data_IF_694322743084
#
_entry.id   IF_694322743084
#
_cell.length_a   1.000
_cell.length_b   1.000
_cell.length_c   1.000
_cell.angle_alpha   90.00
_cell.angle_beta   90.00
_cell.angle_gamma   90.00
#
_symmetry.space_group_name_H-M   'P 1'
#
loop_
_entity.id
_entity.type
_entity.pdbx_description
1 polymer ?
#
# COMPACT_ATOMS: atom_id res chain seq x y z
N UNK A 1 11.04 -18.67 5.24
CA UNK A 1 10.06 -18.07 4.38
C UNK A 1 8.98 -17.54 5.34
N UNK A 2 8.52 -16.41 4.13
CA UNK A 2 7.52 -15.30 4.72
C UNK A 2 6.59 -15.98 5.14
N UNK A 3 5.56 -15.59 6.25
CA UNK A 3 4.43 -15.85 7.38
C UNK A 3 3.85 -14.64 7.67
N UNK A 4 2.41 -14.91 7.27
CA UNK A 4 1.26 -13.61 7.42
C UNK A 4 1.17 -14.17 8.34
N UNK A 5 0.91 -12.94 9.54
CA UNK A 5 -0.33 -13.06 10.97
C UNK A 5 -1.03 -12.26 11.04
N UNK A 6 -2.77 -12.38 11.11
CA UNK A 6 -3.45 -11.47 11.74
C UNK A 6 -3.43 -11.77 12.69
N UNK A 7 -3.72 -10.62 13.84
CA UNK A 7 -3.68 -10.19 15.05
C UNK A 7 -5.45 -9.86 15.31
N UNK A 8 -5.09 -8.83 14.42
CA UNK A 8 -7.05 -8.10 14.66
C UNK A 8 -7.20 -8.11 13.47
N UNK A 9 -8.25 -7.32 12.88
CA UNK A 9 -9.10 -6.62 11.56
C UNK A 9 -8.17 -5.70 11.02
N UNK A 10 -7.31 -4.99 11.98
CA UNK A 10 -6.63 -3.62 11.74
C UNK A 10 -5.13 -4.06 11.82
N UNK A 11 -4.57 -5.31 12.33
CA UNK A 11 -3.38 -5.77 12.31
C UNK A 11 -2.91 -6.69 11.55
N UNK A 12 -1.83 -6.52 11.11
CA UNK A 12 -0.96 -7.63 10.05
C UNK A 12 0.45 -7.81 10.90
N UNK A 13 1.08 -9.06 11.09
CA UNK A 13 2.04 -8.93 11.07
C UNK A 13 3.17 -10.12 9.92
N UNK A 14 4.13 -9.41 9.15
CA UNK A 14 4.43 -10.00 8.22
C UNK A 14 5.98 -10.77 8.98
N UNK A 15 5.86 -12.17 9.22
CA UNK A 15 6.94 -12.57 9.89
C UNK A 15 8.30 -13.13 8.86
N UNK A 16 9.59 -12.91 9.06
CA UNK A 16 10.42 -12.90 7.93
C UNK A 16 11.58 -13.52 8.72
N UNK A 17 12.23 -14.76 8.60
CA UNK A 17 13.67 -15.27 9.17
C UNK A 17 14.36 -13.95 8.30
N UNK A 18 15.53 -13.84 9.21
CA UNK A 18 16.86 -12.93 8.97
C UNK A 18 17.82 -13.27 9.09
N UNK A 19 19.32 -12.79 8.42
CA UNK A 19 20.67 -13.04 8.76
C UNK A 19 21.01 -11.76 9.16
N UNK A 20 21.91 -11.41 9.63
CA UNK A 20 21.65 -10.08 10.30
C UNK A 20 22.81 -9.84 9.06
N UNK A 21 22.32 -8.01 8.92
CA UNK A 21 22.72 -6.87 7.98
C UNK A 21 22.61 -7.38 6.62
N UNK A 22 21.53 -8.35 5.98
CA UNK A 22 20.81 -8.52 5.21
C UNK A 22 19.78 -7.58 4.41
N UNK A 23 19.60 -7.25 3.81
CA UNK A 23 18.09 -5.95 3.66
C UNK A 23 17.31 -7.39 3.59
N UNK A 24 16.27 -6.36 3.57
CA UNK A 24 14.88 -7.33 2.98
C UNK A 24 14.14 -5.53 2.83
N UNK A 25 13.55 -6.04 1.26
CA UNK A 25 13.02 -4.88 0.35
C UNK A 25 11.42 -5.54 0.30
N UNK A 26 10.58 -4.23 0.40
CA UNK A 26 9.11 -4.09 0.09
C UNK A 26 8.81 -3.17 -0.49
N UNK A 27 7.86 -3.24 -1.49
CA UNK A 27 7.08 -2.64 -2.44
C UNK A 27 5.60 -2.26 -1.29
N UNK A 28 5.65 -0.49 -1.44
CA UNK A 28 4.82 0.17 -0.99
C UNK A 28 3.90 0.73 -2.30
N UNK A 29 2.56 0.48 -2.53
CA UNK A 29 2.16 1.46 -3.20
C UNK A 29 0.60 1.38 -3.20
N UNK A 30 -0.29 2.47 -3.51
CA UNK A 30 -1.63 2.71 -3.23
C UNK A 30 -1.97 3.56 -4.66
N UNK A 31 -3.15 3.74 -4.89
CA UNK A 31 -3.67 4.69 -5.64
C UNK A 31 -3.84 4.31 -7.24
N UNK A 32 -3.30 2.85 -7.39
CA UNK A 32 -3.31 1.73 -8.28
C UNK A 32 -4.62 1.71 -9.58
N UNK A 33 -5.63 1.81 -8.98
CA UNK A 33 -6.96 2.14 -10.18
C UNK A 33 -6.64 0.94 -11.37
N UNK A 34 -6.36 -0.23 -11.05
CA UNK A 34 -5.76 -1.29 -12.06
C UNK A 34 -7.21 -1.46 -13.30
N UNK A 35 -8.54 -0.81 -13.08
CA UNK A 35 -9.25 -0.83 -13.87
C UNK A 35 -9.50 -0.15 -14.59
N UNK A 36 -8.97 0.96 -14.54
CA UNK A 36 -9.15 2.60 -14.90
C UNK A 36 -7.88 2.64 -15.91
N UNK A 37 -8.60 2.52 -17.48
CA UNK A 37 -7.80 3.02 -18.53
C UNK A 37 -6.56 3.89 -18.52
N UNK A 38 -6.71 4.91 -17.94
CA UNK A 38 -5.43 5.52 -17.11
C UNK A 38 -4.43 5.32 -16.38
N UNK A 39 -4.56 4.12 -15.85
CA UNK A 39 -3.61 3.17 -15.56
C UNK A 39 -2.34 2.55 -15.59
N UNK A 40 -1.21 2.99 -15.43
CA UNK A 40 -0.25 2.42 -16.52
C UNK A 40 0.37 1.11 -15.78
N UNK A 41 -0.42 0.55 -16.47
CA UNK A 41 -0.11 -1.24 -15.97
C UNK A 41 1.42 -1.91 -16.83
N UNK A 42 2.05 -0.92 -17.28
CA UNK A 42 3.50 -1.03 -17.74
C UNK A 42 4.23 -0.66 -16.84
N UNK A 43 3.84 0.35 -16.35
CA UNK A 43 4.53 0.51 -14.90
C UNK A 43 4.57 -0.33 -13.60
N UNK A 44 3.68 -0.77 -13.59
CA UNK A 44 2.66 -1.59 -12.44
C UNK A 44 3.73 -2.74 -12.74
N UNK A 45 3.06 -3.61 -13.76
CA UNK A 45 3.91 -4.84 -14.42
C UNK A 45 5.67 -4.97 -13.77
N UNK A 46 6.08 -3.60 -14.77
CA UNK A 46 7.63 -3.30 -14.04
C UNK A 46 8.11 -3.69 -12.64
N UNK A 47 7.22 -2.95 -11.57
CA UNK A 47 7.33 -3.12 -10.12
C UNK A 47 6.86 -3.83 -10.05
N UNK A 48 5.56 -4.55 -9.67
CA UNK A 48 5.62 -6.36 -9.42
C UNK A 48 6.66 -7.48 -9.99
N UNK A 49 7.17 -7.24 -11.27
CA UNK A 49 7.92 -7.93 -11.94
C UNK A 49 9.52 -8.05 -10.96
N UNK A 50 9.86 -6.47 -10.63
CA UNK A 50 10.85 -6.30 -9.57
C UNK A 50 10.83 -6.76 -8.48
N UNK A 51 9.79 -6.75 -7.70
CA UNK A 51 9.17 -7.14 -6.09
C UNK A 51 9.52 -8.68 -6.09
N UNK A 52 8.97 -9.13 -7.21
CA UNK A 52 8.99 -10.65 -7.51
C UNK A 52 10.30 -11.52 -7.39
N UNK A 53 11.25 -10.73 -8.15
CA UNK A 53 12.43 -10.72 -8.79
C UNK A 53 13.57 -10.60 -7.35
N UNK A 54 12.72 -9.70 -6.49
CA UNK A 54 13.91 -9.64 -5.24
C UNK A 54 12.74 -10.20 -3.54
N UNK A 55 12.03 -10.83 -4.49
CA UNK A 55 11.43 -11.95 -3.39
C UNK A 55 10.73 -10.77 -2.33
N UNK A 56 10.55 -9.51 -2.62
CA UNK A 56 9.99 -8.13 -2.01
C UNK A 56 8.49 -8.51 -1.96
N UNK A 57 7.92 -8.76 -0.49
CA UNK A 57 6.10 -8.32 -0.49
C UNK A 57 5.44 -7.23 -0.91
N UNK A 58 4.59 -7.21 -1.59
CA UNK A 58 3.85 -6.34 -2.56
C UNK A 58 2.69 -5.95 -1.30
N UNK A 59 2.87 -4.20 -0.75
CA UNK A 59 2.04 -3.83 0.05
C UNK A 59 0.65 -2.86 -0.38
N UNK A 60 -0.30 -2.76 -0.62
CA UNK A 60 -1.13 -1.66 -1.70
C UNK A 60 -2.17 -1.32 -0.47
N UNK A 61 -2.13 0.19 -0.33
CA UNK A 61 -2.53 1.20 0.84
C UNK A 61 -4.03 1.63 0.33
N UNK A 62 -4.53 0.84 -0.72
CA UNK A 62 -5.97 1.52 -1.04
C UNK A 62 -5.99 2.30 -2.32
N UNK A 63 -7.33 2.06 -2.69
CA UNK A 63 -7.82 2.38 -4.71
C UNK A 63 -6.64 1.62 -5.42
N UNK A 64 -6.87 0.11 -4.98
CA UNK A 64 -6.00 -0.59 -6.28
C UNK A 64 -6.99 -1.05 -7.24
N UNK A 65 -8.21 -0.63 -6.83
CA UNK A 65 -9.23 -0.60 -7.99
C UNK A 65 -10.38 0.21 -8.13
N UNK A 66 -10.59 1.07 -8.94
CA UNK A 66 -11.41 2.22 -9.65
C UNK A 66 -12.71 1.93 -9.26
N UNK A 67 -13.09 1.05 -9.73
CA UNK A 67 -14.93 1.14 -9.64
C UNK A 67 -15.95 1.85 -9.78
N UNK A 68 -15.45 2.66 -10.56
CA UNK A 68 -16.13 4.56 -10.89
C UNK A 68 -17.57 3.95 -11.95
N UNK A 69 -17.60 2.71 -12.60
CA UNK A 69 -18.28 2.41 -13.31
C UNK A 69 -20.12 1.43 -13.20
N UNK A 70 -20.07 1.42 -11.55
CA UNK A 70 -21.25 1.03 -10.77
C UNK A 70 -22.83 1.64 -11.21
N UNK A 71 -23.94 1.58 -11.30
CA UNK A 71 -24.59 2.16 -11.58
C UNK A 71 -25.32 3.19 -10.29
N UNK A 72 -24.77 3.37 -9.59
CA UNK A 72 -25.34 4.10 -8.17
C UNK A 72 -23.81 5.25 -8.12
N UNK A 73 -22.40 4.99 -9.47
CA UNK A 73 -21.30 6.35 -8.70
C UNK A 73 -21.67 7.18 -9.64
N UNK A 74 -21.86 9.00 -9.48
CA UNK A 74 -22.33 9.75 -10.64
C UNK A 74 -20.72 10.09 -10.53
N UNK A 75 -19.66 9.63 -10.29
CA UNK A 75 -18.24 9.95 -11.31
C UNK A 75 -18.02 8.97 -12.81
N UNK A 76 -19.08 8.03 -13.12
CA UNK A 76 -18.87 7.23 -13.90
C UNK A 76 -18.78 8.01 -15.31
N UNK A 77 -17.96 7.34 -16.20
CA UNK A 77 -17.85 8.05 -17.25
C UNK A 77 -17.24 6.43 -18.20
N UNK A 78 -17.91 6.84 -19.92
CA UNK A 78 -17.48 5.47 -20.32
C UNK A 78 -16.25 5.55 -21.08
N UNK A 79 -15.86 6.80 -20.74
CA UNK A 79 -14.00 6.64 -21.17
C UNK A 79 -12.86 6.39 -20.51
N UNK A 80 -13.79 6.07 -18.98
CA UNK A 80 -12.90 5.79 -17.94
C UNK A 80 -13.24 3.93 -17.98
N UNK A 81 -13.66 3.56 -18.58
CA UNK A 81 -14.49 2.22 -18.68
C UNK A 81 -13.63 1.28 -19.90
N UNK A 82 -12.93 0.34 -19.45
CA UNK A 82 -11.91 -0.61 -19.83
C UNK A 82 -12.99 -1.30 -21.10
N UNK A 83 -12.81 -1.78 -22.58
CA UNK A 83 -13.57 -2.92 -23.13
C UNK A 83 -14.27 -4.03 -22.51
N UNK A 84 -12.87 -4.64 -22.12
CA UNK A 84 -13.10 -5.68 -20.90
C UNK A 84 -14.26 -5.58 -20.13
N UNK A 85 -14.09 -4.50 -19.43
CA UNK A 85 -15.54 -4.14 -18.40
C UNK A 85 -16.93 -3.94 -18.67
N UNK A 86 -17.19 -4.01 -19.80
CA UNK A 86 -18.34 -3.49 -20.84
C UNK A 86 -19.66 -3.80 -21.07
N UNK A 87 -19.67 -4.86 -19.29
CA UNK A 87 -20.88 -5.78 -19.19
C UNK A 87 -21.94 -5.38 -18.64
N UNK A 88 -23.47 -5.93 -18.57
CA UNK A 88 -24.16 -5.70 -17.06
C UNK A 88 -23.98 -6.17 -15.74
N UNK A 89 -22.77 -6.96 -15.51
CA UNK A 89 -21.87 -7.47 -14.26
C UNK A 89 -20.58 -6.63 -14.51
N UNK A 90 -20.73 -5.64 -14.37
CA UNK A 90 -19.32 -4.53 -14.28
C UNK A 90 -18.24 -5.12 -13.21
N UNK A 91 -19.62 -4.81 -12.30
CA UNK A 91 -17.72 -5.52 -10.68
C UNK A 91 -17.17 -6.69 -10.94
N UNK A 92 -18.03 -7.85 -11.23
CA UNK A 92 -17.66 -9.25 -11.72
C UNK A 92 -16.61 -9.49 -12.64
N UNK A 93 -17.12 -8.21 -13.53
CA UNK A 93 -16.23 -8.58 -14.77
C UNK A 93 -14.49 -7.76 -14.24
N UNK A 94 -14.41 -6.43 -13.68
CA UNK A 94 -13.14 -6.09 -13.18
C UNK A 94 -12.78 -7.02 -12.16
N UNK A 95 -13.80 -7.76 -11.18
CA UNK A 95 -13.03 -8.78 -10.58
C UNK A 95 -11.96 -9.75 -10.91
N UNK A 96 -12.84 -10.10 -12.16
CA UNK A 96 -12.41 -11.63 -12.42
C UNK A 96 -11.01 -10.86 -13.13
N UNK A 97 -11.27 -9.98 -13.81
CA UNK A 97 -10.36 -9.89 -14.50
C UNK A 97 -9.17 -9.17 -13.94
N UNK A 98 -9.22 -8.24 -13.04
CA UNK A 98 -8.16 -7.92 -12.20
C UNK A 98 -7.21 -8.59 -11.65
N UNK A 99 -8.07 -10.18 -10.76
CA UNK A 99 -7.18 -11.36 -10.39
C UNK A 99 -6.16 -11.89 -10.82
N UNK A 100 -7.02 -12.22 -12.26
CA UNK A 100 -6.33 -12.72 -13.26
C UNK A 100 -5.19 -12.18 -14.16
N UNK A 101 -5.19 -10.60 -13.77
CA UNK A 101 -3.77 -10.09 -14.34
C UNK A 101 -2.82 -10.10 -12.98
N UNK A 102 -3.41 -9.91 -11.54
CA UNK A 102 -2.85 -10.05 -10.80
C UNK A 102 -2.01 -11.43 -10.09
N UNK A 103 -2.18 -12.16 -11.36
CA UNK A 103 -2.29 -13.59 -10.67
C UNK A 103 -0.53 -14.14 -11.14
N UNK A 104 0.09 -13.76 -11.96
CA UNK A 104 1.50 -13.66 -12.22
C UNK A 104 2.37 -13.09 -10.91
N UNK A 105 1.31 -12.15 -9.72
CA UNK A 105 2.34 -11.63 -8.56
C UNK A 105 1.99 -12.47 -7.19
N UNK A 106 0.92 -13.38 -7.55
CA UNK A 106 0.14 -13.83 -5.99
C UNK A 106 1.04 -14.06 -4.92
N UNK A 107 1.72 -14.64 -5.17
CA UNK A 107 2.28 -15.05 -4.19
C UNK A 107 3.54 -14.30 -3.85
N UNK A 108 3.74 -13.07 -4.27
CA UNK A 108 4.25 -11.64 -3.65
C UNK A 108 3.74 -10.91 -2.92
N UNK A 109 1.88 -10.79 -3.60
CA UNK A 109 0.89 -9.79 -2.73
C UNK A 109 0.81 -10.60 -1.28
N UNK A 110 0.72 -9.67 -0.28
CA UNK A 110 1.07 -9.62 0.95
C UNK A 110 -0.51 -8.97 1.49
N UNK A 111 -0.50 -7.86 1.30
CA UNK A 111 -1.37 -7.17 1.68
C UNK A 111 -2.27 -6.02 0.43
N UNK A 112 -3.36 -5.91 0.74
CA UNK A 112 -4.15 -4.97 0.55
C UNK A 112 -5.34 -4.36 1.17
N UNK A 113 -5.64 -2.91 1.19
CA UNK A 113 -6.17 -2.17 2.49
C UNK A 113 -6.84 -1.72 1.25
N UNK A 114 -8.66 -1.36 2.36
CA UNK A 114 -9.50 -0.29 1.31
C UNK A 114 -8.93 0.81 1.29
N UNK A 115 -9.07 1.91 0.32
CA UNK A 115 -8.87 3.17 0.02
C UNK A 115 -10.86 3.67 -0.49
N UNK A 116 -10.51 4.82 -0.77
CA UNK A 116 -12.20 5.41 -0.61
C UNK A 116 -12.89 5.09 -2.09
N UNK A 117 -12.26 4.79 -3.16
CA UNK A 117 -12.72 4.12 -4.16
C UNK A 117 -13.56 2.59 -3.73
N UNK A 118 -13.31 1.68 -3.04
CA UNK A 118 -13.81 0.64 -2.30
C UNK A 118 -14.80 0.36 -1.81
N UNK A 119 -14.16 1.61 -0.83
CA UNK A 119 -15.22 1.72 0.61
C UNK A 119 -16.56 2.63 0.16
N UNK A 120 -16.87 3.35 -1.22
CA UNK A 120 -17.31 3.90 -1.89
C UNK A 120 -18.50 2.66 -2.09
N UNK A 121 -17.76 1.55 -2.90
CA UNK A 121 -18.97 0.68 -3.78
C UNK A 121 -19.88 -0.05 -2.37
N UNK A 122 -18.96 -0.42 -1.19
CA UNK A 122 -19.17 -0.88 -0.11
C UNK A 122 -20.27 -0.54 0.38
N UNK A 123 -20.10 1.20 1.13
CA UNK A 123 -21.62 2.04 1.37
C UNK A 123 -22.86 2.27 0.12
N UNK A 124 -22.65 2.02 -1.11
CA UNK A 124 -23.41 2.41 -2.05
C UNK A 124 -24.00 1.20 -2.64
N UNK A 125 -23.30 -0.08 -2.48
CA UNK A 125 -24.11 -0.96 -3.51
C UNK A 125 -23.86 -2.55 -3.06
N UNK A 126 -23.45 -2.54 -1.30
CA UNK A 126 -23.37 -3.31 -0.33
C UNK A 126 -22.32 -4.77 -1.17
N UNK A 127 -21.76 -4.46 -2.08
CA UNK A 127 -20.28 -5.39 -2.22
C UNK A 127 -19.04 -4.76 -1.92
N UNK A 128 -18.23 -5.85 -1.08
CA UNK A 128 -17.05 -5.79 -0.65
C UNK A 128 -16.57 -6.20 -1.90
N UNK A 129 -15.64 -5.07 -2.29
CA UNK A 129 -14.40 -5.24 -3.63
C UNK A 129 -13.29 -6.31 -3.37
N UNK A 130 -12.62 -5.45 -1.97
CA UNK A 130 -11.44 -6.27 -2.02
C UNK A 130 -11.44 -7.48 -1.71
N UNK A 131 -12.77 -8.09 -0.37
CA UNK A 131 -12.75 -9.71 0.02
C UNK A 131 -12.75 -10.26 -1.90
N UNK A 132 -14.10 -9.64 -2.22
CA UNK A 132 -14.15 -10.37 -3.69
C UNK A 132 -13.04 -10.13 -4.20
N UNK A 133 -12.18 -9.28 -4.62
CA UNK A 133 -10.54 -9.94 -5.46
C UNK A 133 -9.82 -10.85 -4.52
N UNK A 134 -9.73 -10.56 -3.64
CA UNK A 134 -8.46 -11.43 -2.63
C UNK A 134 -9.03 -12.83 -2.15
N UNK A 135 -10.45 -13.01 -2.41
CA UNK A 135 -10.61 -14.73 -2.71
C UNK A 135 -10.64 -15.61 -4.03
N UNK A 136 -10.38 -14.89 -4.57
CA UNK A 136 -10.25 -14.95 -6.23
C UNK A 136 -8.88 -15.08 -6.16
N UNK A 137 -7.86 -14.37 -5.84
CA UNK A 137 -6.19 -14.11 -5.73
C UNK A 137 -5.97 -15.60 -4.89
N UNK A 138 -6.72 -15.83 -3.35
CA UNK A 138 -6.24 -16.62 -2.85
C UNK A 138 -6.53 -18.48 -3.91
N UNK A 139 -7.60 -18.25 -4.70
CA UNK A 139 -7.67 -19.31 -5.88
C UNK A 139 -6.66 -19.68 -6.77
N UNK A 140 -5.56 -18.41 -6.83
CA UNK A 140 -4.45 -18.28 -7.63
C UNK A 140 -3.13 -18.71 -6.77
N UNK A 141 -3.23 -18.84 -5.31
CA UNK A 141 -2.22 -19.25 -4.77
C UNK A 141 -2.10 -18.14 -3.54
N UNK A 142 -2.36 -17.39 -3.78
CA UNK A 142 -2.29 -15.82 -2.80
C UNK A 142 -2.18 -16.00 -1.20
N UNK A 143 -1.58 -15.29 -0.81
CA UNK A 143 -1.52 -15.40 0.76
C UNK A 143 -2.40 -14.19 1.46
N UNK A 144 -2.60 -13.05 0.43
CA UNK A 144 -3.12 -11.62 0.29
C UNK A 144 -3.94 -11.77 1.70
N UNK A 145 -3.84 -10.78 1.78
CA UNK A 145 -4.84 -10.50 3.50
C UNK A 145 -5.38 -9.03 3.01
N UNK A 146 -6.72 -8.90 3.16
CA UNK A 146 -7.57 -7.14 3.36
C UNK A 146 -7.38 -6.92 4.46
N UNK A 147 -7.48 -5.60 4.54
CA UNK A 147 -7.07 -5.23 5.77
C UNK A 147 -8.43 -3.42 5.65
N UNK A 148 -8.99 -2.76 6.48
CA UNK A 148 -9.29 -2.17 6.65
C UNK A 148 -8.50 -0.57 5.98
N UNK A 149 -9.23 0.71 5.84
CA UNK A 149 -8.87 2.02 5.14
C UNK A 149 -7.90 2.16 6.65
N UNK A 150 -7.65 1.81 7.50
CA UNK A 150 -6.08 2.10 8.38
C UNK A 150 -5.66 1.38 9.37
N UNK A 151 -4.62 0.87 9.37
CA UNK A 151 -4.13 -0.05 10.91
C UNK A 151 -2.69 -0.24 10.85
N UNK A 152 -2.43 -1.24 10.88
CA UNK A 152 -0.66 -1.23 11.29
C UNK A 152 0.03 -2.85 10.63
N UNK A 153 0.98 -2.56 10.56
CA UNK A 153 1.80 -4.07 9.95
C UNK A 153 3.03 -3.85 10.36
N UNK A 154 2.98 -5.06 11.44
CA UNK A 154 4.55 -5.48 12.18
C UNK A 154 5.56 -6.53 10.79
N UNK A 155 6.22 -5.41 10.62
CA UNK A 155 7.66 -6.02 9.65
C UNK A 155 8.32 -6.72 11.04
N UNK A 156 8.51 -8.06 11.30
CA UNK A 156 9.22 -9.05 12.20
C UNK A 156 10.24 -9.84 11.97
N UNK A 157 10.91 -9.18 11.71
CA UNK A 157 12.44 -10.12 11.53
C UNK A 157 13.50 -10.99 12.74
N UNK A 158 12.98 -12.50 12.39
CA UNK A 158 12.98 -13.42 13.28
C UNK A 158 14.83 -13.95 13.31
N UNK A 159 15.25 -14.32 14.11
CA UNK A 159 16.52 -15.62 13.86
C UNK A 159 15.85 -17.00 14.32
N UNK A 160 16.04 -17.64 13.30
CA UNK A 160 15.36 -19.17 13.67
C UNK A 160 16.35 -19.97 14.91
N UNK A 161 16.18 -20.79 15.82
CA UNK A 161 17.06 -21.29 16.58
C UNK A 161 17.10 -20.61 17.92
N UNK A 162 17.21 -19.55 17.83
CA UNK A 162 17.86 -18.60 19.14
C UNK A 162 17.12 -18.92 20.49
N UNK A 163 17.53 -18.55 21.61
CA UNK A 163 16.92 -18.28 22.56
C UNK A 163 15.77 -17.09 23.29
N UNK A 164 14.78 -16.66 23.99
CA UNK A 164 13.78 -15.95 24.00
C UNK A 164 13.66 -14.38 23.88
N UNK A 165 14.89 -13.92 24.73
CA UNK A 165 15.36 -12.69 24.65
C UNK A 165 16.57 -11.96 23.20
N UNK A 166 16.20 -11.32 22.33
CA UNK A 166 17.08 -10.61 21.33
C UNK A 166 17.13 -11.45 20.19
N UNK A 167 15.72 -12.30 19.90
CA UNK A 167 15.12 -13.09 18.53
C UNK A 167 15.15 -12.49 17.74
N UNK A 168 14.25 -11.37 18.19
CA UNK A 168 13.60 -10.58 16.90
C UNK A 168 13.52 -8.73 16.77
N UNK A 169 13.73 -8.69 15.65
CA UNK A 169 13.88 -7.23 15.62
C UNK A 169 12.06 -6.35 14.54
N UNK A 170 12.18 -5.69 14.97
CA UNK A 170 10.62 -5.36 14.72
C UNK A 170 10.56 -3.60 14.04
N UNK A 171 9.57 -3.47 12.85
CA UNK A 171 9.26 -1.91 12.44
C UNK A 171 7.97 -2.19 12.68
N UNK A 172 7.28 -1.42 13.08
CA UNK A 172 5.81 -1.12 13.48
C UNK A 172 5.62 0.10 12.19
N UNK A 173 4.50 -0.28 11.56
CA UNK A 173 4.21 0.82 10.48
C UNK A 173 3.13 0.86 10.75
N UNK A 174 2.42 1.90 10.66
CA UNK A 174 0.79 2.50 10.57
C UNK A 174 0.76 2.77 9.21
N UNK A 175 -0.69 2.79 8.95
CA UNK A 175 -1.29 3.08 7.50
C UNK A 175 -2.36 3.83 7.56
N UNK A 176 -2.73 4.90 6.71
CA UNK A 176 -3.85 5.48 6.64
C UNK A 176 -4.60 5.77 4.80
N UNK A 177 -5.52 4.96 4.03
CA UNK A 177 -5.68 5.32 2.80
C UNK A 177 -5.32 6.75 2.66
N UNK A 178 -5.87 7.73 3.22
CA UNK A 178 -5.54 9.16 3.39
C UNK A 178 -7.03 10.21 3.67
N UNK A 179 -6.59 11.52 3.46
CA UNK A 179 -7.89 12.18 2.99
C UNK A 179 -7.63 13.28 2.64
N UNK A 180 -8.71 14.08 1.87
CA UNK A 180 -8.69 14.55 0.71
C UNK A 180 -7.57 15.76 0.65
N UNK A 181 -7.48 16.08 -0.18
CA UNK A 181 -6.55 17.83 -0.14
C UNK A 181 -4.78 17.43 0.14
N UNK A 182 -4.03 18.23 0.55
CA UNK A 182 -2.37 17.93 0.59
C UNK A 182 -2.11 18.53 -0.45
N UNK A 183 -2.35 18.87 -1.70
CA UNK A 183 -1.82 19.18 -2.74
C UNK A 183 -0.52 20.16 -2.91
N UNK A 184 -0.72 21.13 -2.23
CA UNK A 184 0.06 22.04 -2.17
C UNK A 184 1.57 21.67 -1.21
N UNK A 185 1.00 20.86 -0.16
CA UNK A 185 1.74 20.44 0.74
C UNK A 185 2.60 19.16 0.37
N UNK A 186 2.48 18.46 -0.84
CA UNK A 186 2.74 17.64 -1.44
C UNK A 186 2.55 16.17 -0.31
N UNK A 187 1.45 16.22 0.06
CA UNK A 187 1.09 15.14 1.23
C UNK A 187 2.22 15.51 2.80
N UNK A 188 2.80 16.12 2.88
CA UNK A 188 3.89 16.12 4.33
C UNK A 188 2.61 16.57 5.62
N UNK A 189 2.03 17.05 5.14
CA UNK A 189 0.96 18.00 6.51
C UNK A 189 0.29 16.41 7.23
N UNK A 190 0.15 15.71 6.23
CA UNK A 190 -0.88 14.44 6.68
C UNK A 190 0.68 13.58 7.36
N UNK A 191 1.53 13.51 6.86
CA UNK A 191 2.77 12.65 8.17
C UNK A 191 2.67 13.26 9.31
N UNK A 192 2.65 14.42 9.75
CA UNK A 192 2.40 14.93 11.04
C UNK A 192 0.63 14.88 11.70
N UNK A 193 -0.10 14.41 11.51
CA UNK A 193 -1.39 14.11 11.54
C UNK A 193 -1.18 12.77 12.16
N UNK A 194 -0.68 11.76 11.15
CA UNK A 194 -0.69 10.48 11.25
C UNK A 194 0.63 10.36 12.81
N UNK A 195 1.17 11.08 12.50
CA UNK A 195 2.50 10.66 13.63
C UNK A 195 1.30 11.12 15.42
N UNK A 196 0.99 12.11 15.18
CA UNK A 196 0.17 12.31 16.56
C UNK A 196 -0.64 10.99 16.65
N UNK A 197 -1.48 10.32 15.83
CA UNK A 197 -2.23 9.29 16.56
C UNK A 197 -2.05 8.13 16.55
N UNK A 198 -0.49 7.83 15.94
CA UNK A 198 0.43 6.49 15.82
C UNK A 198 1.57 6.81 16.53
N UNK A 199 1.87 7.29 17.39
CA UNK A 199 3.39 7.78 17.97
C UNK A 199 4.22 6.27 18.00
N UNK A 200 3.60 5.46 18.06
CA UNK A 200 4.32 4.25 18.22
C UNK A 200 5.08 3.44 16.54
N UNK A 201 4.48 4.47 15.78
CA UNK A 201 4.85 3.93 14.07
C UNK A 201 6.42 4.50 13.96
N UNK A 202 7.38 3.44 13.39
CA UNK A 202 8.61 4.12 13.38
C UNK A 202 8.44 4.37 11.33
N UNK A 203 7.32 4.08 10.85
CA UNK A 203 7.09 3.62 9.44
C UNK A 203 5.57 4.69 9.41
N UNK A 204 5.24 5.41 8.92
CA UNK A 204 3.89 6.14 8.75
C UNK A 204 3.50 6.38 7.06
N UNK A 205 2.56 5.68 6.44
CA UNK A 205 2.57 5.46 5.41
C UNK A 205 0.86 5.98 4.42
N UNK A 206 0.96 6.77 3.39
CA UNK A 206 -0.46 6.76 3.12
C UNK A 206 -0.17 7.18 1.61
N UNK A 207 -1.73 7.07 1.01
CA UNK A 207 -2.16 7.42 -0.75
C UNK A 207 -3.10 8.49 -0.48
N UNK A 208 -3.98 8.31 -1.73
CA UNK A 208 -5.17 9.39 -1.55
C UNK A 208 -5.22 10.71 -2.18
N UNK A 209 -4.01 11.08 -2.28
CA UNK A 209 -3.82 12.75 -3.16
C UNK A 209 -2.60 12.65 -4.22
N UNK A 210 -2.29 11.33 -4.37
CA UNK A 210 -1.35 10.62 -5.91
C UNK A 210 -0.13 11.35 -5.45
N UNK A 211 0.18 12.32 -4.59
CA UNK A 211 1.76 13.08 -4.42
C UNK A 211 2.82 12.00 -3.68
N UNK A 212 3.90 12.23 -4.33
CA UNK A 212 5.11 11.18 -3.43
C UNK A 212 6.43 11.51 -3.02
N UNK A 213 6.11 11.36 -1.63
CA UNK A 213 7.08 12.11 -0.63
C UNK A 213 7.36 11.36 0.59
N UNK A 214 8.79 11.32 0.87
CA UNK A 214 9.36 10.64 2.05
C UNK A 214 9.58 11.60 2.72
N UNK A 215 9.17 12.18 3.83
CA UNK A 215 9.84 12.92 4.75
C UNK A 215 10.18 12.27 6.19
N UNK A 216 11.64 12.25 6.71
CA UNK A 216 12.37 11.61 8.02
C UNK A 216 11.85 12.95 8.94
N UNK A 217 11.53 12.33 10.00
CA UNK A 217 11.79 12.86 11.47
C UNK A 217 12.51 12.14 12.46
N UNK A 218 13.61 12.87 12.80
CA UNK A 218 13.93 12.83 14.19
C UNK A 218 13.08 12.30 15.51
N UNK A 219 12.73 11.92 16.17
CA UNK A 219 12.55 11.75 17.67
C UNK A 219 12.56 11.22 18.70
N UNK A 220 12.40 11.49 20.00
CA UNK A 220 12.91 10.65 21.15
C UNK A 220 12.07 9.58 21.48
N UNK A 221 12.65 8.43 22.16
CA UNK A 221 11.86 7.21 22.38
C UNK A 221 12.52 6.89 23.96
N UNK A 222 12.03 6.18 24.51
CA UNK A 222 12.75 6.02 26.19
C UNK A 222 12.98 4.42 25.68
N UNK A 223 13.81 3.55 25.91
CA UNK A 223 13.89 2.41 25.81
C UNK A 223 13.09 1.93 27.27
N UNK A 224 12.94 0.28 26.79
CA UNK A 224 12.68 -0.37 28.32
C UNK A 224 13.49 -0.29 29.48
N UNK A 225 14.86 0.12 29.17
CA UNK A 225 15.54 -0.10 30.28
C UNK A 225 15.70 1.62 30.92
N UNK A 226 14.95 2.78 30.51
CA UNK A 226 14.75 3.80 30.98
C UNK A 226 16.04 4.62 30.15
N UNK A 227 16.83 4.46 29.34
CA UNK A 227 17.80 5.09 28.15
C UNK A 227 16.86 5.75 27.30
N UNK A 228 17.32 7.08 27.00
CA UNK A 228 16.49 8.33 25.92
C UNK A 228 17.57 7.58 24.57
N UNK A 229 17.09 7.86 23.73
CA UNK A 229 17.47 7.44 22.37
C UNK A 229 16.89 8.35 21.51
N UNK A 230 17.14 8.74 20.10
CA UNK A 230 17.19 9.82 19.55
C UNK A 230 16.27 8.88 17.83
N UNK A 231 15.33 8.45 17.38
CA UNK A 231 14.94 7.39 16.42
C UNK A 231 14.10 8.67 15.35
N UNK A 232 14.81 7.88 13.87
CA UNK A 232 14.53 8.41 12.52
C UNK A 232 13.17 7.21 13.09
N UNK A 233 12.04 8.50 12.21
CA UNK A 233 10.83 7.71 11.98
C UNK A 233 10.60 8.64 10.40
N UNK A 234 9.81 7.47 9.78
CA UNK A 234 9.32 7.99 8.30
C UNK A 234 8.28 8.18 8.21
N UNK A 235 7.61 9.01 7.38
CA UNK A 235 6.22 8.83 6.69
C UNK A 235 6.46 9.09 5.19
N UNK A 236 5.84 8.52 4.50
CA UNK A 236 5.93 7.73 3.11
C UNK A 236 4.49 8.41 2.26
N UNK A 237 4.54 9.40 1.73
CA UNK A 237 3.14 9.53 1.03
C UNK A 237 3.41 9.06 -0.33
N UNK A 238 2.59 7.76 -0.62
CA UNK A 238 2.52 7.10 -1.82
C UNK A 238 1.75 7.90 -3.39
N UNK A 239 2.56 7.41 -4.18
CA UNK A 239 2.12 8.20 -5.42
C UNK A 239 0.79 7.05 -6.22
N UNK A 240 0.49 7.52 -8.04
CA UNK A 240 -0.36 6.65 -7.97
C UNK A 240 0.25 5.72 -9.46
N UNK A 241 -0.16 4.82 -10.04
CA UNK A 241 -0.43 4.42 -11.32
C UNK A 241 -1.42 5.14 -12.22
N UNK A 242 -2.48 6.11 -11.62
CA UNK A 242 -3.07 6.56 -13.15
C UNK A 242 -2.53 7.72 -13.63
N UNK A 243 -2.12 8.16 -14.66
CA UNK A 243 -1.57 9.30 -15.60
C UNK A 243 -2.82 9.67 -15.96
N UNK A 244 -2.86 11.13 -15.97
CA UNK A 244 -4.29 11.79 -16.29
C UNK A 244 -4.03 13.12 -16.34
N UNK A 245 -3.24 13.52 -16.60
CA UNK A 245 -2.62 15.11 -17.13
C UNK A 245 -1.66 15.28 -18.51
N UNK A 246 -1.28 14.22 -19.09
CA UNK A 246 -0.61 14.13 -20.44
C UNK A 246 -1.56 14.69 -21.58
N UNK A 247 -3.22 14.18 -21.25
CA UNK A 247 -3.63 14.86 -22.60
C UNK A 247 -4.05 16.21 -22.37
N UNK A 248 -4.20 16.78 -21.44
CA UNK A 248 -4.46 18.43 -21.38
C UNK A 248 -6.26 18.29 -21.17
N UNK A 249 -6.60 17.42 -21.07
CA UNK A 249 -8.19 17.80 -20.32
C UNK A 249 -8.50 16.42 -19.75
N UNK A 250 -10.13 16.61 -19.21
CA UNK A 250 -10.65 15.54 -17.89
C UNK A 250 -10.73 16.50 -16.74
N UNK A 251 -11.18 15.74 -15.43
CA UNK A 251 -11.11 16.28 -14.53
C UNK A 251 -10.32 16.53 -13.43
N UNK A 252 -9.06 15.75 -13.72
CA UNK A 252 -7.84 16.34 -12.85
C UNK A 252 -7.31 17.17 -13.38
N UNK A 253 -7.13 17.14 -14.74
CA UNK A 253 -6.28 18.48 -14.77
C UNK A 253 -7.38 19.53 -15.23
N UNK A 254 -8.88 20.01 -14.59
CA UNK A 254 -9.81 20.89 -14.64
C UNK A 254 -9.73 21.27 -12.80
N UNK A 255 -9.18 19.94 -12.24
CA UNK A 255 -9.96 20.24 -10.45
C UNK A 255 -8.90 20.38 -9.94
N UNK A 256 -7.27 19.27 -10.47
CA UNK A 256 -6.42 19.48 -9.29
C UNK A 256 -5.21 20.00 -9.95
N UNK A 257 -5.27 20.15 -11.41
CA UNK A 257 -4.41 21.13 -12.24
C UNK A 257 -2.58 20.64 -11.97
N UNK A 258 -2.55 19.57 -10.94
CA UNK A 258 -0.81 19.19 -10.68
C UNK A 258 -0.91 18.27 -11.32
N UNK A 259 -0.04 18.04 -12.10
CA UNK A 259 0.76 15.91 -11.91
C UNK A 259 1.23 16.04 -11.03
N UNK A 260 1.04 14.25 -11.35
CA UNK A 260 1.20 13.38 -10.74
C UNK A 260 2.28 12.76 -10.34
N UNK A 261 3.03 11.96 -9.19
CA UNK A 261 4.18 11.64 -9.19
C UNK A 261 3.54 9.53 -9.36
N UNK A 262 4.10 8.97 -9.96
CA UNK A 262 3.68 8.22 -10.51
C UNK A 262 4.65 7.14 -9.81
N UNK A 263 4.20 5.36 -9.59
CA UNK A 263 4.57 5.02 -8.60
C UNK A 263 5.07 5.05 -7.32
N UNK A 264 5.22 3.92 -6.57
CA UNK A 264 5.05 3.79 -4.77
C UNK A 264 6.45 4.29 -4.35
N UNK A 265 6.97 3.41 -3.66
CA UNK A 265 8.32 3.36 -2.99
C UNK A 265 8.93 1.94 -2.11
N UNK A 266 10.07 1.99 -2.37
CA UNK A 266 10.66 0.87 -2.10
C UNK A 266 11.08 1.01 -0.47
N UNK A 267 10.82 0.09 0.52
CA UNK A 267 11.26 0.76 1.39
C UNK A 267 12.61 -0.68 1.83
N UNK A 268 13.50 -0.85 2.80
CA UNK A 268 14.38 -1.44 2.61
C UNK A 268 15.19 -1.56 4.03
N UNK A 269 14.25 -2.71 5.07
CA UNK A 269 14.81 -3.14 6.43
C UNK A 269 16.37 -3.65 6.29
N UNK A 270 16.89 -3.63 6.98
CA UNK A 270 18.33 -4.14 7.33
C UNK A 270 18.19 -4.34 9.20
N UNK A 271 17.76 -5.52 9.46
CA UNK A 271 18.17 -5.94 10.90
C UNK A 271 19.26 -6.01 11.07
N UNK A 272 19.69 -5.19 12.36
CA UNK A 272 21.16 -5.19 12.76
C UNK A 272 20.88 -5.78 14.70
N UNK A 273 22.17 -5.48 15.71
CA UNK A 273 22.11 -5.40 16.78
C UNK A 273 21.13 -5.09 17.33
N UNK A 274 20.89 -3.14 17.32
CA UNK A 274 20.17 -2.59 17.81
C UNK A 274 19.22 -2.35 17.20
N UNK A 275 18.44 -2.97 16.70
CA UNK A 275 16.98 -2.53 15.49
C UNK A 275 17.13 -2.97 14.40
N UNK A 276 16.39 -2.05 13.55
CA UNK A 276 16.35 -2.17 12.07
C UNK A 276 16.77 -1.05 11.40
N UNK A 277 17.58 -0.93 10.54
CA UNK A 277 18.15 0.15 9.73
C UNK A 277 16.98 0.39 8.72
N UNK A 278 16.33 1.01 8.40
CA UNK A 278 15.31 1.78 7.46
C UNK A 278 15.67 2.75 6.51
N UNK A 279 16.08 2.32 5.38
CA UNK A 279 15.67 3.40 4.39
C UNK A 279 14.61 3.17 3.05
N UNK A 280 14.38 4.17 2.45
CA UNK A 280 13.33 4.11 1.64
C UNK A 280 14.14 4.92 0.00
N UNK A 281 13.17 4.82 -1.19
CA UNK A 281 13.94 5.00 -2.70
C UNK A 281 12.30 4.98 -3.64
N UNK A 282 12.31 5.89 -4.20
CA UNK A 282 11.23 5.91 -5.21
C UNK A 282 11.58 4.05 -5.94
N UNK A 283 9.88 4.15 -5.96
CA UNK A 283 9.94 2.67 -7.19
C UNK A 283 10.01 2.68 -8.48
#
# INVERSE_FOLDING_TARGET
MLELRRHSPELLELRIPYTRGVPHDFLLISDVHLDNPHCDRELLRRHLNQAQGRGAPILVFGDLLCLMQGKRDRRGSKSSLRPEHAGSNYFDLVFDECAEWLSPWASSLALVSDGNHETAVLGNQEIDPLENLTRRLRGYGSKVEHLPYQGWVWLTFYRPGASRRGRTRRVTMFFHHGAWGGIISKGVMGGGRYASIAPEADVIVNGHNHERTAVSHACYRVTQRGQQRIQQRWHLQLGTYKEEFQAGSGWAVEKIVMPKSMGGFWLRCTPRDEGVEIGCEPA
#
